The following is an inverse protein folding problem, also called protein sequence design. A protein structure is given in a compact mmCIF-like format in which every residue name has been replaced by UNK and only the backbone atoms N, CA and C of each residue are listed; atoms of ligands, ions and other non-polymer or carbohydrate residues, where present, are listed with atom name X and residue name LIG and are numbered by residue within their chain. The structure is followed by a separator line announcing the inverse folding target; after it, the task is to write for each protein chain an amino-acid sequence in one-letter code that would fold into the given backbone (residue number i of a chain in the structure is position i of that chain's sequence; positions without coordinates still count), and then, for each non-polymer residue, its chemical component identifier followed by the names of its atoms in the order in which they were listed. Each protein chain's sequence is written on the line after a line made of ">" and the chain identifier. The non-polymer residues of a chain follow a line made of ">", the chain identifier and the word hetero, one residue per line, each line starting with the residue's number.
data_IF_447208575809
#
_entry.id   IF_447208575809
#
_cell.length_a   1.000
_cell.length_b   1.000
_cell.length_c   1.000
_cell.angle_alpha   90.00
_cell.angle_beta   90.00
_cell.angle_gamma   90.00
#
_symmetry.space_group_name_H-M   'P 1'
#
loop_
_entity.id
_entity.type
_entity.pdbx_description
1 polymer ?
#
# COMPACT_ATOMS: atom_id res chain seq x y z
N UNK A 1 6.26 15.06 29.68
CA UNK A 1 5.36 13.66 28.94
C UNK A 1 5.03 13.02 30.46
N UNK A 2 3.79 12.97 30.68
CA UNK A 2 3.31 12.12 31.36
C UNK A 2 3.68 10.69 31.15
N UNK A 3 3.90 10.07 32.74
CA UNK A 3 4.49 8.54 32.90
C UNK A 3 3.28 7.72 32.15
N UNK A 4 1.74 8.22 32.01
CA UNK A 4 0.91 7.68 31.29
C UNK A 4 1.13 7.06 30.11
N UNK A 5 1.32 8.28 29.34
CA UNK A 5 1.73 8.44 28.06
C UNK A 5 3.22 7.51 27.60
N UNK A 6 3.83 7.23 28.72
CA UNK A 6 4.47 6.66 27.64
C UNK A 6 4.49 5.06 27.80
N UNK A 7 3.68 4.88 28.95
CA UNK A 7 2.85 3.27 29.16
C UNK A 7 2.11 3.19 27.91
N UNK A 8 1.40 3.53 27.69
CA UNK A 8 0.53 3.46 26.39
C UNK A 8 1.25 3.13 25.20
N UNK A 9 2.28 4.11 24.54
CA UNK A 9 3.27 3.67 23.72
C UNK A 9 4.29 2.56 23.81
N UNK A 10 4.92 2.52 25.38
CA UNK A 10 5.47 0.83 25.72
C UNK A 10 4.17 -0.12 25.02
N UNK A 11 3.08 -0.14 25.43
CA UNK A 11 2.17 -1.15 24.98
C UNK A 11 1.94 -1.43 23.77
N UNK A 12 2.03 -0.87 22.57
CA UNK A 12 1.65 -0.45 21.27
C UNK A 12 2.80 -0.58 20.61
N UNK A 13 3.90 -0.38 21.17
CA UNK A 13 5.84 -0.78 20.53
C UNK A 13 6.76 -1.26 21.92
N UNK A 14 5.95 -2.91 21.88
CA UNK A 14 6.85 -3.44 22.76
C UNK A 14 8.51 -3.51 22.57
N UNK A 15 8.64 -3.54 21.22
CA UNK A 15 10.10 -3.35 21.06
C UNK A 15 11.12 -2.65 20.95
N UNK A 16 12.40 -2.24 21.09
CA UNK A 16 12.72 -0.93 20.35
C UNK A 16 13.13 -1.23 19.21
N UNK A 17 12.93 -2.55 18.32
CA UNK A 17 12.49 -2.75 16.86
C UNK A 17 11.23 -2.01 16.52
N UNK A 18 10.26 -2.56 17.24
CA UNK A 18 8.84 -1.98 16.61
C UNK A 18 8.61 -0.24 16.67
N UNK A 19 9.33 0.11 17.90
CA UNK A 19 9.65 1.41 18.05
C UNK A 19 10.27 2.40 17.19
N UNK A 20 11.53 1.46 16.86
CA UNK A 20 12.70 2.01 15.37
C UNK A 20 11.57 2.08 14.07
N UNK A 21 10.88 0.70 13.69
CA UNK A 21 10.23 1.00 12.85
C UNK A 21 9.39 1.84 12.41
N UNK A 22 8.32 2.36 13.49
CA UNK A 22 7.68 3.66 13.62
C UNK A 22 8.28 4.59 13.46
N UNK A 23 9.24 5.13 14.23
CA UNK A 23 10.08 6.09 13.66
C UNK A 23 10.46 6.26 12.56
N UNK A 24 11.13 5.01 11.91
CA UNK A 24 11.45 5.66 10.75
C UNK A 24 10.08 6.11 9.56
N UNK A 25 9.24 4.84 9.78
CA UNK A 25 7.91 5.00 9.24
C UNK A 25 7.39 6.88 9.39
N UNK A 26 7.62 7.72 10.12
CA UNK A 26 6.77 8.66 10.52
C UNK A 26 7.49 9.96 9.99
N UNK A 27 9.32 9.20 9.80
CA UNK A 27 10.19 10.20 9.41
C UNK A 27 9.90 10.40 8.15
N UNK A 28 10.09 9.00 7.25
CA UNK A 28 9.41 9.15 5.46
C UNK A 28 7.87 9.83 5.13
N UNK A 29 7.09 9.52 6.33
CA UNK A 29 6.02 10.36 5.58
C UNK A 29 6.04 11.83 5.75
N UNK A 30 6.72 11.77 7.25
CA UNK A 30 7.03 14.01 7.33
C UNK A 30 8.12 14.78 5.89
N UNK A 31 8.81 13.86 5.23
CA UNK A 31 9.25 14.07 3.98
C UNK A 31 8.39 13.97 2.69
N UNK A 32 7.71 13.21 2.69
CA UNK A 32 6.64 13.11 1.85
C UNK A 32 5.88 14.52 1.37
N UNK A 33 6.01 14.59 -0.05
CA UNK A 33 5.33 16.00 -0.84
C UNK A 33 3.84 15.64 -0.11
N UNK A 34 3.14 17.06 -0.17
CA UNK A 34 1.92 16.86 0.90
C UNK A 34 0.80 16.20 -0.43
N UNK A 35 0.28 14.71 0.48
CA UNK A 35 -0.35 14.03 -0.11
C UNK A 35 -1.51 14.76 -0.98
N UNK A 36 -2.78 13.65 -1.73
CA UNK A 36 -4.15 13.84 -1.70
C UNK A 36 -4.61 14.43 -0.55
N UNK A 37 -5.61 14.80 -0.74
CA UNK A 37 -6.45 15.54 0.34
C UNK A 37 -8.11 15.17 -0.09
N UNK A 38 -8.66 13.97 0.68
CA UNK A 38 -9.80 13.68 0.48
C UNK A 38 -10.87 14.27 1.06
N UNK A 39 -12.19 15.00 0.50
CA UNK A 39 -12.98 15.23 1.35
C UNK A 39 -14.58 14.88 1.06
N UNK A 40 -14.77 14.36 2.11
CA UNK A 40 -16.08 12.87 2.68
C UNK A 40 -17.20 14.31 3.39
N UNK A 41 -17.90 13.61 2.99
CA UNK A 41 -19.45 14.14 3.71
C UNK A 41 -20.63 12.98 3.45
N UNK A 42 -21.06 13.10 5.01
CA UNK A 42 -22.49 12.06 4.84
C UNK A 42 -22.09 10.53 4.67
N UNK A 43 -20.99 10.21 5.55
CA UNK A 43 -20.74 8.85 5.63
C UNK A 43 -21.87 7.89 6.17
N UNK A 44 -23.02 8.02 6.70
CA UNK A 44 -23.96 7.09 7.07
C UNK A 44 -23.67 6.16 7.85
N UNK A 45 -22.65 6.01 8.60
CA UNK A 45 -22.23 4.23 8.71
C UNK A 45 -22.34 3.46 7.95
N UNK A 46 -22.12 3.54 6.73
CA UNK A 46 -21.33 2.77 5.49
C UNK A 46 -19.85 2.37 5.23
N UNK A 47 -19.96 1.39 6.49
CA UNK A 47 -18.53 1.25 6.85
C UNK A 47 -17.51 0.77 5.22
N UNK A 48 -18.29 -0.45 4.73
CA UNK A 48 -17.79 -0.19 3.69
C UNK A 48 -17.52 0.07 2.30
N UNK A 49 -18.34 0.99 1.94
CA UNK A 49 -18.14 2.15 1.48
C UNK A 49 -17.10 2.68 1.67
N UNK A 50 -17.25 3.45 2.50
CA UNK A 50 -15.88 4.30 3.33
C UNK A 50 -14.95 3.78 2.78
N UNK A 51 -15.02 2.05 4.02
CA UNK A 51 -13.26 1.60 3.29
C UNK A 51 -12.54 1.39 1.80
N UNK A 52 -13.65 1.25 1.00
CA UNK A 52 -13.60 1.15 -0.36
C UNK A 52 -12.76 2.72 -0.99
N UNK A 53 -13.83 3.68 -0.57
CA UNK A 53 -12.85 4.99 -0.79
C UNK A 53 -11.44 5.14 -0.33
N UNK A 54 -11.22 4.70 1.22
CA UNK A 54 -9.95 4.81 1.55
C UNK A 54 -8.91 3.93 0.96
N UNK A 55 -9.35 3.11 0.51
CA UNK A 55 -8.29 1.97 -0.16
C UNK A 55 -7.80 2.31 -1.54
N UNK A 56 -8.78 2.76 -2.15
CA UNK A 56 -8.90 3.25 -3.92
C UNK A 56 -8.45 4.57 -4.14
N UNK A 57 -8.96 5.18 -2.98
CA UNK A 57 -8.93 6.84 -3.13
C UNK A 57 -8.83 7.33 -4.70
N UNK A 58 -8.15 7.95 -5.13
CA UNK A 58 -7.85 7.97 -6.65
C UNK A 58 -8.11 7.30 -7.70
N UNK A 59 -7.77 6.11 -7.55
CA UNK A 59 -7.60 5.28 -8.30
C UNK A 59 -6.20 5.33 -9.51
N UNK A 60 -5.20 6.22 -8.75
CA UNK A 60 -4.02 6.22 -9.14
C UNK A 60 -3.02 4.94 -9.77
N UNK A 61 -3.36 3.82 -8.82
CA UNK A 61 -2.23 2.41 -8.72
C UNK A 61 -3.36 1.88 -9.81
N UNK A 62 -4.36 1.92 -10.16
CA UNK A 62 -4.76 1.39 -11.38
C UNK A 62 -4.59 1.79 -13.11
N UNK A 63 -4.53 3.25 -12.56
CA UNK A 63 -3.80 3.71 -13.89
C UNK A 63 -2.37 3.70 -13.69
N UNK A 64 -1.71 3.61 -13.34
CA UNK A 64 -0.50 3.10 -13.07
C UNK A 64 0.31 2.04 -13.18
N UNK A 65 -0.72 0.81 -12.92
CA UNK A 65 -0.37 -0.60 -13.84
C UNK A 65 -1.29 -0.62 -15.27
N UNK A 66 -2.10 0.33 -15.59
CA UNK A 66 -2.39 0.38 -16.59
C UNK A 66 -1.36 0.92 -17.90
N UNK A 67 -0.76 2.35 -17.50
CA UNK A 67 0.60 2.84 -18.29
C UNK A 67 1.50 1.63 -18.13
N UNK A 68 2.01 1.14 -17.11
CA UNK A 68 3.16 0.73 -16.88
C UNK A 68 2.91 -1.13 -17.56
N UNK A 69 2.16 -1.98 -17.49
CA UNK A 69 1.54 -3.19 -18.23
C UNK A 69 0.50 -2.92 -19.49
N UNK A 70 0.60 -1.98 -20.27
CA UNK A 70 -0.76 -1.94 -21.22
C UNK A 70 -0.38 -3.07 -22.45
N UNK A 71 0.67 -2.94 -22.93
CA UNK A 71 1.38 -4.15 -23.62
C UNK A 71 2.25 -5.58 -23.28
N UNK A 72 2.13 -5.19 -22.30
CA UNK A 72 2.61 -6.57 -21.29
C UNK A 72 1.69 -8.01 -20.80
N UNK A 73 0.65 -6.80 -20.31
CA UNK A 73 -0.48 -7.91 -19.09
C UNK A 73 -1.96 -7.61 -19.93
N UNK A 74 -2.56 -8.77 -19.69
CA UNK A 74 -4.37 -8.46 -20.16
C UNK A 74 -4.87 -7.80 -19.28
N UNK A 75 -6.10 -7.16 -19.72
CA UNK A 75 -7.02 -6.09 -18.72
C UNK A 75 -7.27 -7.04 -17.91
N UNK A 76 -7.67 -8.25 -17.75
CA UNK A 76 -7.77 -9.54 -16.57
C UNK A 76 -6.75 -9.33 -15.61
N UNK A 77 -5.77 -9.46 -15.77
CA UNK A 77 -4.83 -9.59 -14.97
C UNK A 77 -4.07 -8.39 -14.58
N UNK A 78 -4.43 -6.97 -15.39
CA UNK A 78 -4.02 -5.76 -14.54
C UNK A 78 -5.00 -5.43 -13.64
N UNK A 79 -6.40 -6.05 -13.47
CA UNK A 79 -7.58 -6.01 -12.91
C UNK A 79 -7.24 -6.75 -11.32
N UNK A 80 -6.95 -7.92 -12.03
CA UNK A 80 -6.55 -8.61 -10.76
C UNK A 80 -5.06 -8.07 -9.67
N UNK A 81 -4.10 -7.46 -10.50
CA UNK A 81 -2.80 -7.29 -9.56
C UNK A 81 -3.56 -5.50 -9.11
N UNK A 82 -4.22 -4.78 -9.37
CA UNK A 82 -4.74 -3.90 -9.32
C UNK A 82 -5.70 -3.91 -7.77
N UNK A 83 -6.67 -5.03 -8.23
CA UNK A 83 -7.44 -5.91 -6.68
C UNK A 83 -6.53 -6.56 -5.57
N UNK A 84 -5.54 -7.00 -6.01
CA UNK A 84 -4.40 -7.52 -5.36
C UNK A 84 -3.89 -6.74 -4.39
N UNK A 85 -3.66 -5.16 -4.91
CA UNK A 85 -2.54 -3.99 -4.19
C UNK A 85 -3.87 -3.53 -3.30
N UNK A 86 -5.34 -3.09 -3.75
CA UNK A 86 -6.26 -2.53 -2.83
C UNK A 86 -6.95 -3.21 -1.37
N UNK A 87 -6.66 -4.45 -2.14
CA UNK A 87 -7.33 -6.18 -1.46
C UNK A 87 -6.73 -6.83 -0.86
N UNK A 88 -5.62 -6.81 -0.52
CA UNK A 88 -4.09 -8.18 -0.45
C UNK A 88 -4.93 -9.61 0.14
N UNK A 89 -5.18 -9.31 1.22
CA UNK A 89 -5.61 -10.25 2.04
C UNK A 89 -6.85 -11.10 1.98
N UNK A 90 -8.63 -11.00 1.07
CA UNK A 90 -9.19 -11.17 0.32
C UNK A 90 -8.73 -11.41 -1.07
N UNK A 91 -7.80 -11.40 -1.73
CA UNK A 91 -7.66 -11.21 -3.01
C UNK A 91 -6.92 -12.86 -3.25
N UNK A 92 -5.68 -12.60 -2.10
CA UNK A 92 -4.61 -13.63 -2.09
C UNK A 92 -5.10 -14.71 -1.59
N UNK A 93 -6.47 -14.81 -0.65
CA UNK A 93 -6.94 -16.30 -0.40
C UNK A 93 -7.79 -16.73 -0.95
N UNK A 94 -8.35 -15.92 -2.01
CA UNK A 94 -8.72 -16.48 -3.21
C UNK A 94 -7.68 -16.98 -4.06
N UNK A 95 -7.15 -16.46 -4.50
CA UNK A 95 -6.34 -16.92 -5.50
C UNK A 95 -5.60 -18.31 -5.04
N UNK A 96 -5.21 -18.32 -3.77
CA UNK A 96 -4.73 -19.38 -3.04
C UNK A 96 -5.15 -20.76 -3.25
N UNK A 97 -6.69 -20.46 -4.07
CA UNK A 97 -7.73 -22.02 -4.10
C UNK A 97 -7.45 -22.09 -5.48
N UNK A 98 -7.19 -21.04 -6.50
CA UNK A 98 -7.50 -21.21 -7.60
C UNK A 98 -6.41 -21.38 -8.33
N UNK A 99 -5.13 -21.64 -8.36
CA UNK A 99 -3.80 -21.16 -8.89
C UNK A 99 -3.30 -22.83 -8.58
N UNK A 100 -2.69 -23.64 -9.50
CA UNK A 100 -2.05 -24.88 -9.38
C UNK A 100 -0.73 -24.75 -8.55
N UNK A 101 0.09 -23.07 -9.55
CA UNK A 101 1.48 -23.17 -8.93
C UNK A 101 1.47 -21.66 -8.03
N UNK A 102 1.29 -21.91 -6.84
CA UNK A 102 1.35 -20.84 -6.05
C UNK A 102 2.77 -20.13 -6.27
N UNK A 103 3.73 -20.73 -5.82
CA UNK A 103 5.41 -20.30 -5.90
C UNK A 103 5.76 -19.63 -7.16
N UNK A 104 5.31 -20.01 -8.55
CA UNK A 104 5.40 -19.40 -9.29
C UNK A 104 4.57 -18.19 -9.40
N UNK A 105 3.28 -18.21 -9.12
CA UNK A 105 2.22 -17.00 -9.01
C UNK A 105 3.27 -15.89 -8.28
N UNK A 106 3.56 -16.12 -7.08
CA UNK A 106 4.45 -15.33 -6.16
C UNK A 106 5.36 -14.73 -7.04
N UNK A 107 6.26 -15.47 -7.50
CA UNK A 107 7.60 -14.48 -8.25
C UNK A 107 6.95 -13.50 -9.28
N UNK A 108 6.21 -14.14 -10.32
CA UNK A 108 5.39 -12.94 -11.11
C UNK A 108 5.12 -11.93 -10.26
N UNK A 109 4.02 -12.28 -9.76
CA UNK A 109 3.21 -11.07 -8.87
C UNK A 109 4.57 -10.05 -7.79
N UNK A 110 5.31 -10.71 -7.43
CA UNK A 110 6.56 -9.88 -7.07
C UNK A 110 7.37 -8.93 -8.00
N UNK A 111 7.35 -9.69 -8.97
CA UNK A 111 8.05 -8.76 -10.18
C UNK A 111 7.26 -7.86 -10.45
N UNK A 112 6.23 -7.78 -10.71
CA UNK A 112 5.01 -6.72 -11.35
C UNK A 112 4.56 -5.72 -9.68
N UNK A 113 4.77 -6.08 -8.90
CA UNK A 113 4.96 -5.19 -7.46
C UNK A 113 6.05 -4.18 -7.20
N UNK A 114 7.21 -4.56 -7.97
CA UNK A 114 8.13 -4.21 -7.98
C UNK A 114 8.39 -3.23 -9.14
N UNK A 115 8.46 -3.40 -9.90
CA UNK A 115 8.06 -2.74 -10.95
C UNK A 115 7.36 -1.54 -11.07
N UNK A 116 6.07 -1.54 -10.40
CA UNK A 116 4.80 -0.78 -9.81
C UNK A 116 5.34 0.13 -8.75
N UNK A 117 6.01 -0.09 -7.73
CA UNK A 117 7.23 0.64 -6.93
C UNK A 117 7.98 1.19 -7.56
N UNK A 118 8.76 0.89 -8.35
CA UNK A 118 10.21 1.47 -9.11
C UNK A 118 9.17 2.55 -9.59
N UNK A 119 8.34 2.83 -10.44
CA UNK A 119 7.55 3.49 -11.18
C UNK A 119 6.93 4.85 -9.89
N UNK A 120 6.34 4.22 -9.19
CA UNK A 120 5.76 5.26 -8.22
C UNK A 120 6.69 6.03 -7.32
N UNK A 121 8.04 5.46 -7.20
CA UNK A 121 8.82 5.85 -6.48
C UNK A 121 9.52 6.81 -7.36
N UNK A 122 9.89 6.61 -8.65
CA UNK A 122 10.83 7.35 -9.29
C UNK A 122 10.53 9.03 -9.52
N UNK A 123 9.69 9.45 -8.69
CA UNK A 123 8.76 10.78 -8.63
C UNK A 123 9.79 11.48 -7.05
N UNK A 124 10.38 10.60 -6.45
CA UNK A 124 11.66 10.67 -4.90
C UNK A 124 12.89 10.73 -5.55
N UNK A 125 14.37 11.50 -5.55
CA UNK A 125 15.04 11.17 -5.58
C UNK A 125 15.98 10.38 -4.86
N UNK A 126 17.11 10.02 -5.24
CA UNK A 126 17.90 9.60 -4.34
C UNK A 126 17.97 9.89 -3.18
N UNK A 127 18.24 11.31 -2.84
CA UNK A 127 18.45 12.14 -1.31
C UNK A 127 17.01 12.25 -0.93
N UNK A 128 16.30 12.12 -1.32
CA UNK A 128 14.82 12.34 -0.71
C UNK A 128 14.59 10.48 0.05
N UNK A 129 15.29 9.72 -0.69
CA UNK A 129 15.26 8.54 -0.02
C UNK A 129 16.47 7.94 1.21
N UNK A 130 17.10 9.03 1.02
CA UNK A 130 18.65 8.28 2.21
C UNK A 130 17.99 9.42 3.30
N UNK A 131 17.36 10.49 2.94
CA UNK A 131 16.46 11.54 4.13
C UNK A 131 15.86 10.92 5.23
N UNK A 132 14.92 9.85 4.46
CA UNK A 132 14.13 9.40 5.16
C UNK A 132 14.24 8.19 6.13
#
# INVERSE_FOLDING_TARGET
>A
MTNEYLTLLAEHYPTIRSACAQIIKLRSEQLLPKPTEHFLSDIHGEYESFLHILKNASGVIKDKITTVFSKTMSEADRRTLATLIYYPEQKLEHIKRSVENIDDWYKITLYHLIEICRVVAAKYSRADVLRA
#
